data_IF_293204430318
#
_entry.id   IF_293204430318
#
_cell.length_a   1.000
_cell.length_b   1.000
_cell.length_c   1.000
_cell.angle_alpha   90.00
_cell.angle_beta   90.00
_cell.angle_gamma   90.00
#
_symmetry.space_group_name_H-M   'P 1'
#
loop_
_entity.id
_entity.type
_entity.pdbx_description
1 polymer ?
#
# COMPACT_ATOMS: atom_id res chain seq x y z
N UNK A 1 12.43 -3.27 0.17
CA UNK A 1 10.97 -2.86 0.80
C UNK A 1 11.32 -2.70 2.09
N UNK A 2 10.66 -1.24 2.44
CA UNK A 2 10.75 -0.60 3.46
C UNK A 2 9.70 -0.43 4.02
N UNK A 3 9.61 -0.36 5.57
CA UNK A 3 8.50 -0.16 6.00
C UNK A 3 8.60 1.14 7.45
N UNK A 4 8.05 2.31 7.41
CA UNK A 4 8.28 3.57 8.21
C UNK A 4 7.38 3.33 9.66
N UNK A 5 7.91 2.78 10.76
CA UNK A 5 7.46 2.77 11.96
C UNK A 5 7.28 3.94 12.48
N UNK A 6 5.94 4.08 12.91
CA UNK A 6 5.43 5.38 13.36
C UNK A 6 5.67 5.51 15.18
N UNK A 7 5.45 4.38 15.98
CA UNK A 7 4.89 4.19 17.39
C UNK A 7 6.08 3.19 17.87
N UNK A 8 7.04 3.09 17.51
CA UNK A 8 8.18 1.80 18.27
C UNK A 8 9.47 2.84 19.34
N UNK A 9 9.44 4.50 18.72
CA UNK A 9 10.26 4.89 19.61
C UNK A 9 9.33 6.71 19.06
N UNK A 10 9.29 7.27 20.30
CA UNK A 10 8.92 8.44 21.08
C UNK A 10 10.02 9.54 19.83
N UNK A 11 8.65 10.17 18.86
CA UNK A 11 9.26 11.19 17.94
C UNK A 11 10.32 10.93 16.88
N UNK A 12 10.12 9.61 16.78
CA UNK A 12 11.26 9.11 15.29
C UNK A 12 10.46 7.70 14.50
N UNK A 13 10.67 8.64 13.76
CA UNK A 13 10.05 7.29 12.50
C UNK A 13 11.39 6.14 11.83
N UNK A 14 10.94 4.77 12.28
CA UNK A 14 12.31 3.93 12.58
C UNK A 14 12.00 3.61 11.07
N UNK A 15 12.88 3.00 10.34
CA UNK A 15 12.99 2.17 9.00
C UNK A 15 13.09 0.72 9.84
N UNK A 16 11.98 -0.08 9.15
CA UNK A 16 12.32 -1.22 9.00
C UNK A 16 12.66 -1.71 7.55
N UNK A 17 13.54 -2.94 7.40
CA UNK A 17 13.59 -3.26 5.72
C UNK A 17 13.38 -4.92 5.83
N UNK A 18 12.85 -5.40 5.48
CA UNK A 18 12.19 -6.77 5.32
C UNK A 18 13.61 -7.84 4.59
N UNK A 19 14.07 -8.75 5.65
CA UNK A 19 15.02 -9.23 5.18
C UNK A 19 14.71 -10.76 3.63
N UNK A 20 15.80 -10.76 3.47
CA UNK A 20 15.95 -12.48 2.39
C UNK A 20 15.79 -13.46 3.63
N UNK A 21 14.70 -14.48 3.75
CA UNK A 21 14.02 -14.82 2.48
C UNK A 21 12.56 -13.93 2.87
N UNK A 22 12.11 -12.99 3.33
CA UNK A 22 11.24 -12.15 3.79
C UNK A 22 10.08 -12.76 4.51
N UNK A 23 11.22 -13.23 5.80
CA UNK A 23 10.40 -14.09 6.87
C UNK A 23 10.37 -12.80 8.03
N UNK A 24 10.79 -11.98 8.23
CA UNK A 24 10.63 -10.68 9.27
C UNK A 24 11.08 -9.24 8.84
N UNK A 25 11.21 -8.47 9.49
CA UNK A 25 11.00 -6.94 9.25
C UNK A 25 12.30 -6.60 10.28
N UNK A 26 12.99 -6.22 10.60
CA UNK A 26 14.83 -5.81 10.53
C UNK A 26 14.93 -4.11 10.95
N UNK A 27 15.24 -3.77 12.00
CA UNK A 27 15.88 -2.25 11.74
C UNK A 27 17.46 -2.66 12.87
N UNK A 28 18.49 -2.27 11.87
CA UNK A 28 19.55 -2.30 12.51
C UNK A 28 19.93 -1.71 13.47
N UNK A 29 19.82 -0.46 13.29
CA UNK A 29 19.99 0.61 14.09
C UNK A 29 19.66 0.46 15.79
N UNK A 30 18.35 -0.12 15.67
CA UNK A 30 17.58 -0.38 17.19
C UNK A 30 17.88 -1.81 17.30
N UNK A 31 17.97 -2.81 16.63
CA UNK A 31 18.00 -4.16 16.99
C UNK A 31 16.24 -4.71 17.15
N UNK A 32 15.31 -4.01 16.23
CA UNK A 32 14.01 -4.28 16.51
C UNK A 32 13.98 -5.55 15.07
N UNK A 33 13.20 -6.03 15.77
CA UNK A 33 12.96 -7.42 14.40
C UNK A 33 11.21 -8.53 14.50
N UNK A 34 10.16 -8.03 14.05
CA UNK A 34 9.07 -8.48 13.60
C UNK A 34 8.87 -9.47 12.46
N UNK A 35 7.67 -10.63 13.08
CA UNK A 35 7.59 -11.40 11.72
C UNK A 35 6.60 -10.61 10.81
N UNK A 36 6.81 -11.23 9.55
CA UNK A 36 5.79 -10.76 8.26
C UNK A 36 4.14 -11.65 8.99
N UNK A 37 3.35 -10.85 8.56
CA UNK A 37 1.59 -11.45 8.78
C UNK A 37 0.98 -12.71 7.72
N UNK A 38 1.76 -13.84 8.30
CA UNK A 38 1.46 -14.68 7.26
C UNK A 38 0.15 -15.34 7.49
N UNK A 39 -0.54 -14.52 8.26
CA UNK A 39 -2.34 -15.06 8.53
C UNK A 39 -2.93 -14.41 7.51
N UNK A 40 -2.71 -13.14 7.25
CA UNK A 40 -3.40 -12.62 5.94
C UNK A 40 -2.18 -12.66 4.75
N UNK A 41 -1.66 -13.14 4.85
CA UNK A 41 -0.53 -13.27 3.60
C UNK A 41 0.07 -11.84 3.03
N UNK A 42 0.17 -10.82 3.88
CA UNK A 42 0.77 -9.86 3.07
C UNK A 42 1.97 -9.68 3.83
N UNK A 43 2.48 -8.71 4.22
CA UNK A 43 3.71 -8.15 3.87
C UNK A 43 3.89 -7.44 5.41
N UNK A 44 3.16 -7.12 6.03
CA UNK A 44 2.92 -6.22 7.31
C UNK A 44 3.72 -6.85 8.55
N UNK A 45 4.26 -5.96 9.09
CA UNK A 45 5.59 -6.16 10.62
C UNK A 45 4.44 -5.89 11.15
N UNK A 46 4.47 -7.57 12.10
CA UNK A 46 3.21 -7.39 13.24
C UNK A 46 4.24 -8.07 14.48
N UNK A 47 3.44 -7.71 15.64
CA UNK A 47 3.80 -8.19 17.23
C UNK A 47 2.75 -9.50 17.14
N UNK A 48 3.48 -10.70 18.04
CA UNK A 48 2.75 -11.88 18.14
C UNK A 48 2.32 -11.87 19.54
N UNK A 49 1.59 -11.20 20.33
CA UNK A 49 0.57 -11.24 21.70
C UNK A 49 0.67 -12.56 22.24
N UNK A 50 1.72 -13.35 22.53
CA UNK A 50 1.35 -14.77 22.93
C UNK A 50 0.39 -14.95 24.12
N UNK A 51 0.40 -13.69 24.73
CA UNK A 51 -0.69 -14.27 26.06
C UNK A 51 -2.17 -13.85 25.93
N UNK A 52 -2.25 -13.18 24.43
CA UNK A 52 -4.03 -12.57 23.97
C UNK A 52 -4.11 -13.73 22.77
N UNK A 53 -3.15 -14.31 22.30
CA UNK A 53 -3.83 -15.04 21.34
C UNK A 53 -4.29 -13.88 19.87
N UNK A 54 -3.67 -12.65 19.99
CA UNK A 54 -3.44 -11.50 19.27
C UNK A 54 -3.04 -11.36 18.42
N UNK A 55 -2.77 -11.05 17.01
CA UNK A 55 -2.00 -10.62 16.05
C UNK A 55 -1.77 -8.82 16.19
N UNK A 56 -1.26 -7.80 16.27
CA UNK A 56 -1.49 -6.33 15.97
C UNK A 56 -0.56 -5.69 14.95
N UNK A 57 -0.43 -5.23 14.22
CA UNK A 57 0.37 -4.77 13.17
C UNK A 57 1.23 -3.63 13.93
N UNK A 58 2.32 -3.34 13.52
CA UNK A 58 3.42 -2.23 13.65
C UNK A 58 2.55 -1.08 12.93
N UNK A 59 2.51 -0.10 13.61
CA UNK A 59 2.24 1.03 13.48
C UNK A 59 2.76 2.01 12.42
N UNK A 60 2.70 2.42 11.25
CA UNK A 60 3.41 3.17 10.47
C UNK A 60 3.12 3.18 8.93
N UNK A 61 3.91 3.19 8.03
CA UNK A 61 3.67 2.78 6.24
C UNK A 61 4.68 1.98 5.59
N UNK A 62 3.48 1.93 4.50
CA UNK A 62 4.83 1.78 2.96
C UNK A 62 4.95 2.85 2.22
N UNK A 63 6.01 3.25 1.36
CA UNK A 63 5.37 4.22 0.34
C UNK A 63 5.26 3.43 -0.71
N UNK A 64 4.45 3.32 -1.29
CA UNK A 64 3.74 3.21 -3.16
C UNK A 64 4.22 3.97 -4.19
N UNK A 65 5.16 3.18 -4.67
CA UNK A 65 5.68 4.23 -6.09
C UNK A 65 4.30 3.73 -7.48
N UNK A 66 3.45 4.44 -8.17
CA UNK A 66 2.89 4.59 -9.24
C UNK A 66 3.43 4.59 -10.48
N UNK A 67 3.27 4.37 -11.47
CA UNK A 67 3.86 4.70 -12.76
C UNK A 67 3.07 4.34 -13.70
N UNK A 68 2.96 5.37 -14.42
CA UNK A 68 1.50 6.16 -15.36
C UNK A 68 2.06 5.43 -16.46
N UNK A 69 1.48 5.35 -17.47
CA UNK A 69 1.87 4.63 -18.93
C UNK A 69 2.76 5.58 -19.58
N UNK A 70 3.00 6.75 -19.14
CA UNK A 70 4.19 7.62 -19.85
C UNK A 70 5.52 7.40 -18.87
N UNK A 71 5.01 6.70 -18.18
CA UNK A 71 6.63 6.50 -17.43
C UNK A 71 6.36 7.36 -15.80
N UNK A 72 5.70 8.79 -15.94
CA UNK A 72 5.89 8.85 -14.77
C UNK A 72 5.61 8.75 -13.30
N UNK A 73 6.22 9.05 -12.69
CA UNK A 73 6.47 8.13 -11.62
C UNK A 73 5.56 9.43 -10.01
N UNK A 74 4.80 8.68 -8.82
CA UNK A 74 4.40 9.51 -8.41
C UNK A 74 4.44 8.72 -6.87
N UNK A 75 4.19 8.58 -5.48
CA UNK A 75 4.15 8.90 -4.84
C UNK A 75 3.10 8.82 -3.57
N UNK A 76 2.40 7.49 -2.80
CA UNK A 76 1.36 7.80 -1.91
C UNK A 76 1.70 6.89 -0.69
N UNK A 77 0.91 6.63 0.24
CA UNK A 77 1.13 5.94 1.29
C UNK A 77 0.17 5.14 1.67
N UNK A 78 0.65 3.66 2.06
CA UNK A 78 -0.66 2.72 2.45
C UNK A 78 0.01 2.67 4.05
N UNK A 79 -0.95 2.95 5.89
CA UNK A 79 -0.57 2.94 6.23
C UNK A 79 -1.19 1.93 7.03
N UNK A 80 -0.59 1.31 8.11
CA UNK A 80 -0.58 -0.07 8.91
C UNK A 80 -0.70 1.24 10.42
N UNK A 81 -2.40 0.22 10.60
CA UNK A 81 -2.61 0.90 12.24
C UNK A 81 -3.79 -0.67 13.18
N UNK A 82 -3.25 -0.35 14.10
CA UNK A 82 -3.88 -1.70 14.83
C UNK A 82 -5.97 -2.09 14.29
N UNK A 83 -6.08 -1.12 14.00
CA UNK A 83 -7.15 -1.64 12.66
C UNK A 83 -7.45 -2.77 12.28
N UNK A 84 -8.02 -3.82 12.69
CA UNK A 84 -7.97 -4.40 11.63
C UNK A 84 -8.92 -4.30 10.61
N UNK A 85 -8.20 -4.81 9.42
CA UNK A 85 -9.25 -4.73 8.19
C UNK A 85 -9.71 -6.35 7.70
N UNK A 86 -10.75 -6.11 7.22
CA UNK A 86 -11.56 -6.99 6.40
C UNK A 86 -11.67 -7.19 5.20
N UNK A 87 -11.05 -7.66 4.63
CA UNK A 87 -10.89 -8.45 2.93
C UNK A 87 -11.34 -9.91 2.30
N UNK A 88 -12.10 -9.80 1.67
CA UNK A 88 -13.03 -11.26 1.47
C UNK A 88 -13.97 -11.71 2.72
N UNK A 89 -13.67 -12.92 3.08
CA UNK A 89 -15.20 -14.02 3.62
C UNK A 89 -15.13 -12.86 5.10
N UNK A 90 -15.39 -11.86 5.61
CA UNK A 90 -15.77 -11.68 7.18
C UNK A 90 -14.46 -11.83 8.17
N UNK A 91 -13.38 -11.97 7.54
CA UNK A 91 -12.43 -12.32 8.27
C UNK A 91 -11.51 -11.13 8.75
N UNK A 92 -11.88 -10.65 9.64
CA UNK A 92 -11.09 -9.54 10.20
C UNK A 92 -9.14 -9.53 10.93
N UNK A 93 -8.36 -9.35 9.91
CA UNK A 93 -6.96 -9.50 9.95
C UNK A 93 -5.93 -7.85 10.15
N UNK A 94 -4.65 -7.79 10.38
CA UNK A 94 -4.30 -6.75 10.43
C UNK A 94 -3.92 -6.26 9.13
N UNK A 95 -3.83 -5.46 8.36
CA UNK A 95 -4.20 -4.69 7.03
C UNK A 95 -3.33 -3.74 7.11
N UNK A 96 -3.30 -3.01 5.52
CA UNK A 96 -2.89 -1.45 5.96
C UNK A 96 -4.35 -0.78 5.14
N UNK A 97 -4.38 0.62 5.59
CA UNK A 97 -5.29 1.46 5.03
C UNK A 97 -5.29 2.75 4.23
N UNK A 98 -5.74 3.27 3.80
CA UNK A 98 -5.73 4.63 2.17
C UNK A 98 -6.84 5.20 2.27
N UNK A 99 -6.79 6.66 3.12
CA UNK A 99 -7.65 7.47 3.16
C UNK A 99 -6.74 8.13 0.80
N UNK A 100 -7.44 7.14 0.49
CA UNK A 100 -7.68 7.50 -1.31
C UNK A 100 -7.62 8.71 -1.56
N UNK A 101 -8.83 9.57 -0.81
CA UNK A 101 -8.76 11.34 -0.91
C UNK A 101 -7.62 11.91 -0.67
N UNK A 102 -6.66 12.20 0.04
CA UNK A 102 -5.71 12.67 0.45
C UNK A 102 -4.44 11.84 -0.41
N UNK A 103 -4.33 10.72 0.10
CA UNK A 103 -3.50 9.69 -0.68
C UNK A 103 -3.37 10.26 -2.72
N UNK A 104 -4.60 9.98 -2.89
CA UNK A 104 -5.00 10.19 -4.61
C UNK A 104 -4.58 12.04 -5.04
N UNK A 105 -4.55 12.72 -3.95
CA UNK A 105 -3.72 14.19 -4.48
C UNK A 105 -2.75 14.31 -4.44
N UNK A 106 -1.49 13.45 -3.59
CA UNK A 106 0.01 13.21 -4.27
C UNK A 106 0.48 12.85 -5.80
N UNK A 107 -0.72 11.66 -5.97
CA UNK A 107 -0.21 11.65 -7.52
C UNK A 107 -0.86 12.66 -8.37
N UNK A 108 -1.52 13.11 -8.40
CA UNK A 108 -2.30 14.06 -8.70
C UNK A 108 -1.25 15.66 -9.25
N UNK A 109 -0.78 15.78 -7.61
CA UNK A 109 0.49 17.04 -7.38
C UNK A 109 1.33 16.15 -7.97
N UNK A 110 1.92 15.08 -8.43
CA UNK A 110 3.02 14.47 -9.35
C UNK A 110 2.89 14.46 -10.56
N UNK A 111 1.72 14.74 -10.70
CA UNK A 111 0.99 15.24 -12.67
C UNK A 111 1.56 14.11 -13.15
N UNK A 112 1.03 13.00 -13.10
CA UNK A 112 0.47 11.79 -13.32
C UNK A 112 -0.89 11.61 -14.34
N UNK A 113 -0.58 11.39 -15.36
CA UNK A 113 -2.04 11.45 -16.31
C UNK A 113 -2.79 10.92 -15.17
N UNK A 114 -4.13 11.43 -15.41
CA UNK A 114 -5.45 10.85 -15.20
C UNK A 114 -5.85 9.96 -16.13
N UNK A 115 -6.30 9.19 -14.58
CA UNK A 115 -7.58 8.03 -15.35
C UNK A 115 -8.95 8.73 -15.21
N UNK A 116 -10.09 7.98 -15.93
CA UNK A 116 -11.40 8.56 -15.77
C UNK A 116 -11.61 8.73 -14.00
N UNK A 117 -11.62 7.13 -13.88
CA UNK A 117 -12.41 6.60 -12.30
C UNK A 117 -11.38 7.34 -11.25
N UNK A 118 -10.04 8.35 -11.59
CA UNK A 118 -9.44 9.66 -10.57
C UNK A 118 -8.42 8.67 -9.59
N UNK A 119 -7.51 9.55 -9.24
CA UNK A 119 -6.33 9.06 -8.62
C UNK A 119 -6.53 7.89 -7.32
N UNK A 120 -7.84 8.91 -6.52
CA UNK A 120 -8.09 7.96 -5.72
C UNK A 120 -8.48 6.45 -6.15
N UNK A 121 -9.03 6.31 -6.68
CA UNK A 121 -8.84 4.45 -7.39
C UNK A 121 -7.86 4.28 -8.02
N UNK A 122 -6.53 4.99 -7.98
CA UNK A 122 -5.57 4.14 -7.94
C UNK A 122 -4.79 3.85 -6.90
N UNK A 123 -4.99 4.63 -6.00
CA UNK A 123 -4.82 3.96 -4.13
C UNK A 123 -5.72 2.76 -3.87
N UNK A 124 -7.25 2.95 -3.84
CA UNK A 124 -7.95 2.33 -3.16
C UNK A 124 -7.65 0.79 -4.13
N UNK A 125 -7.07 0.54 -5.25
CA UNK A 125 -6.90 -0.99 -6.20
C UNK A 125 -5.62 -1.42 -5.85
N UNK A 126 -4.47 -0.28 -5.13
CA UNK A 126 -3.49 -0.67 -4.89
C UNK A 126 -3.40 -1.20 -3.55
N UNK A 127 -4.38 -0.66 -2.73
CA UNK A 127 -4.92 -0.90 -1.08
C UNK A 127 -5.47 -2.18 -1.54
N UNK A 128 -6.25 -2.26 -2.29
CA UNK A 128 -7.16 -3.83 -2.01
C UNK A 128 -6.29 -4.87 -2.54
N UNK A 129 -5.29 -4.75 -3.52
CA UNK A 129 -3.90 -6.24 -4.40
C UNK A 129 -3.06 -5.87 -3.03
N UNK A 130 -2.70 -5.04 -1.96
CA UNK A 130 -1.43 -5.79 -1.18
C UNK A 130 -2.38 -5.84 0.08
N UNK A 131 -3.64 -6.30 0.52
CA UNK A 131 -4.32 -6.54 1.55
C UNK A 131 -4.97 -7.88 1.09
N UNK A 132 -5.11 -8.38 -0.61
CA UNK A 132 -5.81 -9.41 -0.88
C UNK A 132 -4.71 -10.74 -0.72
N UNK A 133 -3.65 -10.58 -1.16
CA UNK A 133 -2.63 -11.46 -1.17
C UNK A 133 -1.24 -10.70 -1.11
N UNK A 134 -0.12 -11.76 -1.30
CA UNK A 134 1.30 -11.42 -0.86
C UNK A 134 1.72 -10.26 -2.03
N UNK A 135 1.32 -9.42 -2.47
CA UNK A 135 1.30 -8.75 -3.29
C UNK A 135 2.66 -7.47 -2.97
N UNK A 136 3.52 -7.26 -4.04
CA UNK A 136 4.37 -6.10 -3.21
C UNK A 136 4.45 -4.89 -4.76
N UNK A 137 3.84 -5.69 -6.19
CA UNK A 137 3.56 -4.98 -7.01
C UNK A 137 2.53 -5.37 -7.91
N UNK A 138 1.89 -4.91 -8.50
CA UNK A 138 0.77 -5.14 -9.92
C UNK A 138 0.91 -4.25 -10.96
N UNK A 139 -0.03 -4.19 -11.51
CA UNK A 139 -0.41 -3.18 -12.67
C UNK A 139 -2.27 -3.47 -12.25
N UNK A 140 -2.65 -2.46 -12.89
CA UNK A 140 -4.32 -1.90 -13.47
C UNK A 140 -4.75 -1.22 -14.66
N UNK A 141 -5.64 -1.79 -15.39
CA UNK A 141 -5.69 -1.07 -16.60
C UNK A 141 -6.99 -0.39 -16.63
N UNK A 142 -6.62 1.25 -16.74
CA UNK A 142 -7.62 2.13 -16.51
C UNK A 142 -8.04 2.91 -17.80
N UNK A 143 -8.79 3.44 -17.60
CA UNK A 143 -9.35 4.44 -19.26
C UNK A 143 -8.89 6.00 -18.71
N UNK A 144 -8.26 6.22 -19.47
CA UNK A 144 -7.51 7.76 -19.72
C UNK A 144 -8.91 8.65 -19.29
N UNK A 145 -8.57 9.92 -18.34
CA UNK A 145 -9.83 11.15 -18.48
C UNK A 145 -9.71 11.93 -19.56
N UNK A 146 -10.42 11.57 -20.66
CA UNK A 146 -10.66 12.63 -21.77
C UNK A 146 -11.88 13.10 -21.76
N UNK A 147 -11.44 14.86 -21.61
CA UNK A 147 -12.62 15.80 -22.05
C UNK A 147 -13.36 15.19 -23.66
N UNK A 148 -13.93 14.78 -23.92
CA UNK A 148 -14.19 14.35 -24.88
C UNK A 148 -16.01 15.04 -24.98
N UNK A 149 -16.44 16.02 -26.11
CA UNK A 149 -17.84 16.22 -26.34
C UNK A 149 -18.18 14.99 -27.17
N UNK A 150 -19.58 14.62 -26.55
CA UNK A 150 -20.80 13.44 -27.12
C UNK A 150 -20.05 13.09 -28.43
N UNK A 151 -19.71 11.81 -28.47
CA UNK A 151 -19.24 11.34 -29.96
C UNK A 151 -18.55 10.04 -30.01
N UNK A 152 -19.06 8.93 -29.95
CA UNK A 152 -18.06 7.57 -30.37
C UNK A 152 -16.82 7.49 -30.39
N UNK A 153 -15.95 7.85 -29.49
CA UNK A 153 -14.83 7.53 -28.87
C UNK A 153 -14.57 7.15 -27.66
N UNK A 154 -14.63 5.87 -27.21
CA UNK A 154 -14.14 5.47 -26.05
C UNK A 154 -12.31 5.34 -25.98
N UNK A 155 -11.65 5.96 -25.30
CA UNK A 155 -10.64 5.82 -25.00
C UNK A 155 -10.18 4.18 -25.26
N UNK A 156 -8.72 3.68 -25.17
CA UNK A 156 -8.47 2.58 -24.66
C UNK A 156 -7.91 2.48 -23.65
N UNK A 157 -8.13 1.21 -22.87
CA UNK A 157 -7.43 1.07 -21.56
C UNK A 157 -5.91 1.35 -21.82
N UNK A 158 -5.58 1.76 -20.52
CA UNK A 158 -3.83 2.01 -20.29
C UNK A 158 -3.36 1.48 -19.08
N UNK A 159 -2.47 1.00 -19.43
CA UNK A 159 -1.76 0.03 -18.29
C UNK A 159 -0.93 0.98 -17.28
N UNK A 160 -1.27 1.32 -15.44
CA UNK A 160 -0.52 2.01 -15.16
C UNK A 160 -0.03 0.91 -13.80
N UNK A 161 1.41 0.94 -13.35
CA UNK A 161 2.05 -0.33 -12.33
C UNK A 161 2.03 0.58 -11.27
N UNK A 162 1.96 -0.08 -10.64
CA UNK A 162 2.27 0.09 -8.31
C UNK A 162 3.34 -0.86 -7.97
N UNK A 163 4.02 -0.16 -7.16
CA UNK A 163 5.14 -1.17 -6.64
C UNK A 163 5.03 -0.85 -4.96
N UNK A 164 5.31 -1.25 -3.95
CA UNK A 164 6.12 -1.14 -2.61
C UNK A 164 7.55 -0.74 -2.68
N UNK A 165 7.99 0.40 -2.30
CA UNK A 165 9.83 0.34 -2.20
C UNK A 165 10.14 -0.12 -1.27
#
# INVERSE_FOLDING_TARGET
>A
MKFFATNLIKNEIVELTLNEPETFWHNEKHGFEFPRNTWARNYLPVNLNEDSGFIECVEGYFEIEVTDPDGKKGVFNLNASDNTVSCGSGQLYPGADCDDKIEGKKLEKAGLKRPEMGFDFCCHITWYGFNEGEAKNGSFELEPDVEVAVGDFYPEEETYLWKIL
#
